data_IF_813209931333
#
_entry.id   IF_813209931333
#
_cell.length_a   1.000
_cell.length_b   1.000
_cell.length_c   1.000
_cell.angle_alpha   90.00
_cell.angle_beta   90.00
_cell.angle_gamma   90.00
#
_symmetry.space_group_name_H-M   'P 1'
#
loop_
_entity.id
_entity.type
_entity.pdbx_description
1 polymer ?
#
# COMPACT_ATOMS: atom_id res chain seq x y z
N UNK A 1 9.73 31.65 -18.17
CA UNK A 1 10.58 30.72 -18.57
C UNK A 1 9.91 29.20 -18.86
N UNK A 2 9.46 28.89 -20.11
CA UNK A 2 8.82 27.70 -19.68
C UNK A 2 9.74 26.77 -19.01
N UNK A 3 9.12 25.85 -18.38
CA UNK A 3 9.51 24.72 -17.11
C UNK A 3 8.93 23.68 -18.26
N UNK A 4 10.22 23.58 -19.47
CA UNK A 4 10.11 22.11 -20.14
C UNK A 4 10.35 20.97 -19.25
N UNK A 5 9.04 19.73 -19.31
CA UNK A 5 9.08 19.10 -18.53
C UNK A 5 7.79 18.36 -18.83
N UNK A 6 7.63 17.57 -19.57
CA UNK A 6 6.39 16.95 -19.94
C UNK A 6 6.31 15.57 -19.11
N UNK A 7 5.34 15.15 -18.37
CA UNK A 7 4.74 13.86 -17.44
C UNK A 7 5.48 12.76 -18.43
N UNK A 8 5.99 12.01 -18.04
CA UNK A 8 6.52 10.99 -18.76
C UNK A 8 4.87 9.66 -19.30
N UNK A 9 5.23 9.51 -20.39
CA UNK A 9 4.09 9.04 -21.31
C UNK A 9 3.16 8.09 -20.70
N UNK A 10 3.78 7.18 -19.89
CA UNK A 10 3.28 6.31 -19.07
C UNK A 10 2.97 6.75 -17.57
N UNK A 11 2.67 7.81 -17.13
CA UNK A 11 2.23 8.42 -16.04
C UNK A 11 0.71 7.71 -15.19
N UNK A 12 0.06 8.79 -16.35
CA UNK A 12 -1.55 8.06 -16.22
C UNK A 12 -1.60 6.32 -16.01
N UNK A 13 -1.11 5.65 -16.91
CA UNK A 13 -1.04 4.33 -16.75
C UNK A 13 -0.93 3.95 -15.52
N UNK A 14 0.23 3.99 -14.93
CA UNK A 14 0.94 4.02 -13.47
C UNK A 14 0.01 4.39 -12.49
N UNK A 15 -1.07 5.68 -12.72
CA UNK A 15 -1.29 6.48 -11.54
C UNK A 15 -2.67 5.74 -11.75
N UNK A 16 -3.19 5.17 -12.38
CA UNK A 16 -4.27 4.08 -12.96
C UNK A 16 -4.30 3.43 -12.23
N UNK A 17 -3.60 2.22 -12.64
CA UNK A 17 -2.79 1.19 -11.88
C UNK A 17 -2.85 1.13 -10.63
N UNK A 18 -2.22 2.55 -9.98
CA UNK A 18 -1.91 3.15 -8.67
C UNK A 18 -3.38 2.47 -8.21
N UNK A 19 -3.86 3.40 -8.43
CA UNK A 19 -5.78 3.54 -8.31
C UNK A 19 -6.51 2.15 -8.02
N UNK A 20 -5.96 1.46 -9.18
CA UNK A 20 -6.87 0.29 -9.04
C UNK A 20 -6.38 -1.07 -8.18
N UNK A 21 -5.16 -1.12 -7.76
CA UNK A 21 -4.47 -1.71 -6.87
C UNK A 21 -5.03 -1.33 -5.54
N UNK A 22 -4.93 0.27 -5.04
CA UNK A 22 -5.55 0.29 -3.32
C UNK A 22 -6.85 0.48 -3.56
N UNK A 23 -7.73 0.36 -4.48
CA UNK A 23 -9.38 0.29 -4.86
C UNK A 23 -9.33 -1.01 -4.08
N UNK A 24 -8.94 -2.34 -4.67
CA UNK A 24 -8.83 -3.98 -4.33
C UNK A 24 -8.33 -4.02 -3.23
N UNK A 25 -7.22 -3.94 -2.63
CA UNK A 25 -6.54 -3.99 -1.74
C UNK A 25 -7.38 -2.90 -0.23
N UNK A 26 -8.33 -2.06 -0.39
CA UNK A 26 -9.06 -1.36 0.37
C UNK A 26 -10.44 -2.39 0.53
N UNK A 27 -10.88 -2.93 -0.35
CA UNK A 27 -11.61 -3.97 -0.65
C UNK A 27 -11.12 -5.52 0.34
N UNK A 28 -10.48 -5.91 0.02
CA UNK A 28 -9.71 -6.93 0.72
C UNK A 28 -9.46 -6.38 2.34
N UNK A 29 -9.08 -5.94 2.63
CA UNK A 29 -8.61 -5.44 3.70
C UNK A 29 -10.00 -4.94 4.53
N UNK A 30 -10.99 -4.61 4.26
CA UNK A 30 -12.61 -4.39 4.79
C UNK A 30 -13.16 -5.75 5.00
N UNK A 31 -12.91 -7.20 3.88
CA UNK A 31 -13.63 -8.10 3.79
C UNK A 31 -13.11 -8.91 4.78
N UNK A 32 -11.52 -9.38 4.54
CA UNK A 32 -11.05 -10.39 5.12
C UNK A 32 -11.57 -10.72 6.92
N UNK A 33 -11.97 -9.39 7.57
CA UNK A 33 -12.32 -10.08 8.59
C UNK A 33 -13.98 -9.87 9.13
N UNK A 34 -14.50 -9.97 8.46
CA UNK A 34 -15.95 -9.96 8.40
C UNK A 34 -16.13 -11.12 7.16
N UNK A 35 -16.14 -12.01 6.78
CA UNK A 35 -16.20 -13.26 6.44
C UNK A 35 -17.28 -14.07 6.50
N UNK A 36 -17.96 -13.72 7.57
CA UNK A 36 -18.52 -15.00 8.23
C UNK A 36 -20.23 -14.50 7.06
N UNK A 37 -20.53 -15.13 6.12
CA UNK A 37 -21.64 -14.54 5.22
C UNK A 37 -22.43 -16.03 5.64
N UNK A 38 -23.59 -15.99 6.21
CA UNK A 38 -24.28 -17.20 6.64
C UNK A 38 -24.45 -18.25 5.63
N UNK A 39 -23.65 -19.25 5.80
CA UNK A 39 -23.70 -20.79 5.04
C UNK A 39 -22.27 -20.93 4.73
N UNK A 40 -21.37 -20.45 5.22
CA UNK A 40 -19.70 -20.44 4.44
C UNK A 40 -18.99 -21.96 5.68
N UNK A 41 -19.04 -23.16 5.08
CA UNK A 41 -18.35 -23.96 6.45
C UNK A 41 -17.45 -23.51 6.84
N UNK A 42 -16.98 -24.41 8.34
CA UNK A 42 -16.07 -24.09 8.73
C UNK A 42 -14.88 -24.75 8.45
N UNK A 43 -15.07 -25.63 7.09
CA UNK A 43 -13.66 -26.28 6.38
C UNK A 43 -13.00 -25.14 5.67
N UNK A 44 -13.32 -23.69 5.82
CA UNK A 44 -13.05 -22.79 4.74
C UNK A 44 -11.45 -21.81 4.42
N UNK A 45 -10.92 -21.91 6.40
CA UNK A 45 -9.86 -21.42 6.53
C UNK A 45 -9.31 -20.54 5.74
N UNK A 46 -8.34 -21.91 4.44
CA UNK A 46 -7.55 -21.92 3.47
C UNK A 46 -8.28 -20.50 2.40
N UNK A 47 -9.22 -20.24 2.29
CA UNK A 47 -10.00 -18.99 1.70
C UNK A 47 -9.49 -17.99 1.98
N UNK A 48 -9.31 -17.19 3.61
CA UNK A 48 -9.12 -16.22 4.36
C UNK A 48 -7.35 -15.87 4.13
N UNK A 49 -6.26 -17.28 4.10
CA UNK A 49 -5.14 -17.56 3.92
C UNK A 49 -4.55 -17.02 2.52
N UNK A 50 -5.40 -17.33 1.40
CA UNK A 50 -5.05 -16.92 0.62
C UNK A 50 -5.79 -15.47 -0.43
N UNK A 51 -6.57 -15.01 0.14
CA UNK A 51 -7.11 -13.27 0.53
C UNK A 51 -5.54 -12.47 1.18
N UNK A 52 -5.72 -13.27 2.04
CA UNK A 52 -4.58 -12.43 2.92
C UNK A 52 -3.17 -12.52 2.10
N UNK A 53 -2.78 -13.38 1.72
CA UNK A 53 -1.30 -13.91 0.45
C UNK A 53 -1.62 -12.62 -0.56
N UNK A 54 -3.07 -12.65 -1.14
CA UNK A 54 -2.95 -12.36 -2.12
C UNK A 54 -3.00 -10.52 -2.27
N UNK A 55 -3.44 -9.99 -1.01
CA UNK A 55 -3.70 -8.27 -0.14
C UNK A 55 -2.09 -8.45 -0.01
N UNK A 56 -0.97 -8.81 0.63
CA UNK A 56 0.42 -8.61 0.84
C UNK A 56 0.64 -8.67 -1.09
N UNK A 57 0.50 -9.65 -1.90
CA UNK A 57 0.69 -9.33 -3.10
C UNK A 57 0.34 -8.41 -3.85
N UNK A 58 -0.59 -7.60 -3.42
CA UNK A 58 -1.12 -6.72 -4.15
C UNK A 58 -0.21 -5.13 -3.75
N UNK A 59 -0.02 -4.80 -2.27
CA UNK A 59 0.74 -3.77 -1.78
C UNK A 59 1.91 -4.23 -2.13
N UNK A 60 2.75 -5.30 -2.55
CA UNK A 60 4.09 -5.36 -3.07
C UNK A 60 4.17 -4.63 -4.78
N UNK A 61 2.72 -5.33 -5.65
CA UNK A 61 2.84 -4.39 -7.01
C UNK A 61 2.66 -3.26 -6.48
N UNK A 62 2.01 -2.68 -5.70
CA UNK A 62 2.07 -1.26 -5.84
C UNK A 62 2.74 -0.49 -4.85
N UNK A 63 3.59 -1.11 -4.38
CA UNK A 63 5.55 -0.49 -3.91
C UNK A 63 6.23 -0.82 -5.05
N UNK A 64 6.00 -1.43 -5.95
CA UNK A 64 7.03 -1.61 -7.13
C UNK A 64 6.83 -0.54 -8.32
N UNK A 65 5.34 -0.34 -8.35
CA UNK A 65 4.35 0.56 -8.78
C UNK A 65 4.67 1.97 -8.51
N UNK A 66 4.97 2.52 -7.69
CA UNK A 66 5.42 3.55 -6.61
C UNK A 66 6.60 3.46 -7.07
N UNK A 67 7.51 3.03 -7.24
CA UNK A 67 9.03 3.00 -7.54
C UNK A 67 8.91 3.27 -9.43
N UNK A 68 8.11 3.04 -9.79
CA UNK A 68 8.42 3.00 -11.22
C UNK A 68 8.02 4.37 -11.99
N UNK A 69 6.74 4.93 -10.98
CA UNK A 69 6.62 6.47 -10.70
C UNK A 69 7.34 7.31 -10.17
N UNK A 70 8.61 7.01 -9.31
CA UNK A 70 9.71 7.49 -9.11
C UNK A 70 10.40 7.59 -9.56
N UNK A 71 10.95 6.34 -10.21
CA UNK A 71 11.75 6.07 -11.40
C UNK A 71 11.56 6.52 -12.65
N UNK A 72 10.71 7.27 -12.95
CA UNK A 72 10.65 8.70 -13.99
C UNK A 72 10.68 10.12 -14.14
N UNK A 73 11.05 10.02 -12.52
CA UNK A 73 11.29 11.61 -12.47
C UNK A 73 12.75 11.60 -12.53
N UNK A 74 13.07 13.27 -12.98
CA UNK A 74 14.70 13.42 -13.00
C UNK A 74 15.31 12.87 -11.53
N UNK A 75 14.99 13.56 -10.59
CA UNK A 75 15.88 13.22 -9.33
C UNK A 75 16.27 11.56 -9.21
N UNK A 76 15.15 10.67 -9.49
CA UNK A 76 15.66 9.06 -9.56
C UNK A 76 16.88 9.30 -10.77
N UNK A 77 16.54 9.45 -12.03
CA UNK A 77 17.75 9.29 -13.11
C UNK A 77 18.40 10.01 -13.14
N UNK A 78 18.69 11.02 -12.30
CA UNK A 78 20.64 11.65 -12.26
C UNK A 78 21.08 10.97 -11.18
N UNK A 79 20.25 9.89 -10.26
CA UNK A 79 21.39 9.82 -9.27
C UNK A 79 21.09 10.49 -7.89
N UNK A 80 20.12 11.38 -7.68
CA UNK A 80 19.62 12.45 -6.63
C UNK A 80 18.88 12.04 -5.50
N UNK A 81 19.34 10.48 -5.44
CA UNK A 81 18.28 9.79 -4.23
C UNK A 81 18.48 10.39 -2.58
N UNK A 82 19.04 11.16 -2.15
CA UNK A 82 18.76 11.93 -0.85
C UNK A 82 17.84 13.48 -1.10
N UNK A 83 17.67 13.90 -1.87
CA UNK A 83 16.80 14.86 -2.07
C UNK A 83 15.43 14.22 -2.71
N UNK A 84 15.20 13.29 -3.34
CA UNK A 84 14.25 12.72 -4.01
C UNK A 84 13.32 11.99 -2.70
N UNK A 85 14.27 10.90 -1.86
CA UNK A 85 13.73 10.85 -0.34
C UNK A 85 13.20 11.80 0.37
N UNK A 86 14.20 13.08 0.63
CA UNK A 86 13.55 13.93 1.53
C UNK A 86 11.88 14.16 1.37
N UNK A 87 11.77 14.36 -0.28
CA UNK A 87 10.67 15.08 -0.38
C UNK A 87 9.57 13.80 -0.67
N UNK A 88 9.82 12.95 -0.35
CA UNK A 88 8.94 11.39 -0.33
C UNK A 88 9.23 10.69 0.98
N UNK A 89 9.95 10.86 1.96
CA UNK A 89 10.21 9.96 3.28
C UNK A 89 9.37 9.37 3.24
N UNK A 90 8.20 9.66 4.03
CA UNK A 90 7.05 9.60 4.35
C UNK A 90 6.25 8.26 3.76
N UNK A 91 6.11 8.67 2.36
CA UNK A 91 5.30 7.48 1.34
C UNK A 91 6.39 6.58 1.52
N UNK A 92 7.73 6.86 1.26
CA UNK A 92 8.61 5.36 1.20
C UNK A 92 8.58 4.59 2.35
N UNK A 93 8.44 5.16 3.67
CA UNK A 93 8.14 4.43 4.97
C UNK A 93 7.37 3.77 5.43
N UNK A 94 6.09 4.39 5.21
CA UNK A 94 5.30 3.82 5.32
C UNK A 94 4.37 2.78 4.40
N UNK A 95 5.04 2.71 3.10
CA UNK A 95 4.68 1.21 2.36
C UNK A 95 4.86 0.13 3.15
N UNK A 96 6.56 -0.01 3.24
CA UNK A 96 7.53 -1.40 4.24
C UNK A 96 6.76 -1.48 4.99
N UNK A 97 6.07 -0.22 6.27
CA UNK A 97 6.01 -0.62 6.73
C UNK A 97 4.54 -0.72 7.33
N UNK A 98 3.64 -0.52 6.12
CA UNK A 98 2.22 -0.86 6.39
C UNK A 98 1.87 -2.61 5.58
N UNK A 99 3.33 -2.76 4.99
CA UNK A 99 3.03 -4.30 4.33
C UNK A 99 3.97 -5.18 5.24
N UNK A 100 4.59 -4.95 6.37
CA UNK A 100 5.14 -5.60 7.61
C UNK A 100 3.76 -5.91 8.78
N UNK A 101 3.19 -4.55 8.90
CA UNK A 101 1.76 -4.99 9.83
C UNK A 101 0.80 -5.39 9.31
N UNK A 102 0.37 -5.22 7.89
CA UNK A 102 -0.47 -6.57 7.09
C UNK A 102 -0.17 -8.05 7.03
N UNK A 103 1.20 -8.15 7.03
CA UNK A 103 1.74 -9.36 7.19
C UNK A 103 1.46 -9.95 8.62
N UNK A 104 2.03 -9.32 10.04
CA UNK A 104 2.13 -9.74 10.80
C UNK A 104 0.62 -9.68 11.60
N UNK A 105 -0.38 -9.23 10.99
CA UNK A 105 -1.48 -9.74 11.32
C UNK A 105 -2.41 -10.54 10.93
N UNK A 106 -1.93 -10.96 9.52
CA UNK A 106 -2.23 -11.87 8.86
C UNK A 106 -1.80 -13.55 9.26
N UNK A 107 -0.52 -13.52 10.27
CA UNK A 107 -0.19 -14.84 10.89
C UNK A 107 -0.87 -14.76 11.98
N UNK A 108 -1.22 -13.43 12.46
CA UNK A 108 -1.64 -13.74 13.78
C UNK A 108 -3.21 -14.26 13.31
N UNK A 109 -3.58 -13.58 12.74
CA UNK A 109 -5.04 -14.57 12.41
C UNK A 109 -5.21 -15.76 12.08
N UNK A 110 -4.13 -16.05 10.95
CA UNK A 110 -4.06 -17.47 10.45
C UNK A 110 -3.91 -18.83 11.74
N UNK A 111 -2.83 -18.09 12.52
CA UNK A 111 -2.64 -18.70 14.13
C UNK A 111 -4.24 -19.35 15.08
N UNK A 112 -5.05 -17.76 14.85
CA UNK A 112 -5.99 -18.20 15.85
C UNK A 112 -6.87 -18.87 15.27
N UNK A 113 -7.35 -18.61 14.11
CA UNK A 113 -7.86 -19.97 13.47
C UNK A 113 -7.27 -21.34 13.19
N UNK A 114 -6.15 -21.45 13.06
CA UNK A 114 -5.87 -22.87 12.99
C UNK A 114 -5.84 -23.50 14.70
N UNK A 115 -5.92 -22.37 15.48
CA UNK A 115 -6.10 -23.24 16.87
C UNK A 115 -7.87 -23.53 16.94
N UNK A 116 -8.42 -23.36 16.37
CA UNK A 116 -9.96 -23.97 16.05
C UNK A 116 -11.06 -22.73 16.90
N UNK A 117 -10.36 -21.52 16.72
CA UNK A 117 -11.34 -20.63 17.09
C UNK A 117 -11.90 -20.24 15.93
N UNK A 118 -13.60 -19.99 16.26
CA UNK A 118 -14.32 -19.32 14.83
C UNK A 118 -13.82 -17.42 14.79
N UNK A 119 -14.12 -17.24 13.61
CA UNK A 119 -13.65 -16.27 13.44
C UNK A 119 -14.59 -14.88 14.24
N UNK A 120 -15.87 -14.91 15.42
CA UNK A 120 -16.37 -14.23 16.04
C UNK A 120 -15.55 -14.18 17.30
N UNK A 121 -15.35 -15.67 18.12
CA UNK A 121 -14.01 -15.39 19.02
C UNK A 121 -12.41 -14.57 18.85
N UNK A 122 -12.10 -14.42 17.59
CA UNK A 122 -10.80 -13.84 17.56
C UNK A 122 -11.18 -12.46 18.32
N UNK A 123 -12.21 -12.09 18.29
CA UNK A 123 -12.16 -10.64 18.04
C UNK A 123 -12.10 -10.19 20.00
N UNK A 124 -12.44 -11.49 20.96
CA UNK A 124 -12.22 -11.55 22.14
C UNK A 124 -10.80 -11.75 22.93
N UNK A 125 -10.35 -12.70 21.61
CA UNK A 125 -8.96 -13.09 22.07
C UNK A 125 -8.01 -11.48 22.40
N UNK A 126 -7.59 -11.68 23.42
CA UNK A 126 -6.53 -10.11 24.24
C UNK A 126 -5.63 -9.61 23.00
N UNK A 127 -5.75 -8.31 22.51
CA UNK A 127 -4.60 -7.63 22.14
C UNK A 127 -5.00 -7.89 20.15
N UNK A 128 -5.81 -8.67 20.21
CA UNK A 128 -5.84 -8.44 18.26
C UNK A 128 -7.24 -7.72 17.88
N UNK A 129 -8.19 -7.22 18.36
CA UNK A 129 -8.93 -6.13 18.41
C UNK A 129 -7.31 -4.74 18.51
N UNK A 130 -7.05 -4.34 19.14
CA UNK A 130 -5.77 -3.38 19.38
C UNK A 130 -5.23 -3.42 17.85
N UNK A 131 -4.76 -4.90 17.64
CA UNK A 131 -3.92 -5.07 16.29
C UNK A 131 -4.94 -4.57 14.64
N UNK A 132 -5.71 -5.44 14.74
CA UNK A 132 -6.40 -4.88 13.56
C UNK A 132 -6.40 -3.22 13.82
N UNK A 133 -7.14 -2.63 14.62
CA UNK A 133 -7.23 -1.06 15.09
C UNK A 133 -5.73 -0.45 14.51
N UNK A 134 -4.98 -0.87 15.06
CA UNK A 134 -3.71 -0.46 14.51
C UNK A 134 -3.42 -0.35 12.71
N UNK A 135 -3.50 -1.93 11.96
CA UNK A 135 -3.46 -1.84 11.02
C UNK A 135 -4.73 -1.37 10.27
N UNK A 136 -6.18 -0.73 10.57
CA UNK A 136 -6.93 0.07 9.71
C UNK A 136 -6.44 1.28 9.68
N UNK A 137 -5.73 2.26 11.06
CA UNK A 137 -5.19 3.37 10.94
C UNK A 137 -4.09 3.43 10.33
N UNK A 138 -3.09 2.21 10.27
CA UNK A 138 -1.92 2.17 9.30
C UNK A 138 -2.64 2.13 7.46
N UNK A 139 -3.78 1.57 7.36
CA UNK A 139 -3.99 1.37 5.91
C UNK A 139 -4.50 2.91 5.94
N UNK A 140 -4.86 3.99 6.27
CA UNK A 140 -5.74 5.26 6.14
C UNK A 140 -4.51 5.90 6.01
N UNK A 141 -3.14 5.95 6.74
CA UNK A 141 -2.38 6.69 6.63
C UNK A 141 -1.92 5.61 5.39
N UNK A 142 -1.70 4.81 4.84
CA UNK A 142 -1.00 4.08 3.61
C UNK A 142 -1.50 4.80 2.45
N UNK A 143 -2.85 4.69 2.40
CA UNK A 143 -3.81 5.11 1.24
C UNK A 143 -3.34 7.13 0.64
N UNK A 144 -3.85 7.92 1.91
CA UNK A 144 -3.80 8.98 1.51
C UNK A 144 -2.11 9.10 1.59
N UNK A 145 -1.48 8.36 1.86
CA UNK A 145 0.21 8.72 1.65
C UNK A 145 0.19 8.52 -0.35
N UNK A 146 -0.42 7.35 -0.36
CA UNK A 146 0.03 6.75 -1.94
C UNK A 146 -1.15 7.72 -2.66
N UNK A 147 -2.24 8.41 -2.40
CA UNK A 147 -2.51 9.20 -2.98
C UNK A 147 -1.77 10.69 -3.55
N UNK A 148 -1.31 11.17 -2.16
CA UNK A 148 -0.29 12.44 -1.92
C UNK A 148 0.84 11.79 -2.97
N UNK A 149 1.52 10.85 -3.00
CA UNK A 149 2.60 10.81 -3.93
C UNK A 149 2.31 11.16 -5.12
N UNK A 150 1.12 9.67 -6.03
CA UNK A 150 0.56 10.33 -6.95
C UNK A 150 0.24 12.09 -7.64
N UNK A 151 -0.14 12.83 -6.67
CA UNK A 151 -0.99 14.18 -7.26
C UNK A 151 0.51 14.68 -6.96
N UNK A 152 1.41 14.35 -6.01
CA UNK A 152 2.91 15.67 -6.10
C UNK A 152 3.84 15.00 -7.68
N UNK A 153 3.55 14.22 -7.23
CA UNK A 153 4.22 13.40 -8.60
C UNK A 153 3.68 13.92 -10.23
N UNK A 154 2.37 14.23 -10.42
CA UNK A 154 1.66 14.81 -11.08
C UNK A 154 2.94 16.15 -11.42
N UNK A 155 3.53 16.75 -10.85
CA UNK A 155 4.25 18.28 -11.12
C UNK A 155 5.08 18.29 -11.46
N UNK A 156 5.21 19.05 -13.06
CA UNK A 156 6.20 18.54 -14.01
C UNK A 156 7.71 19.02 -13.41
N UNK A 157 7.53 19.52 -12.35
CA UNK A 157 9.12 19.96 -11.41
C UNK A 157 9.45 18.89 -11.25
N UNK A 158 9.22 18.01 -10.79
CA UNK A 158 9.80 16.47 -10.85
C UNK A 158 10.52 16.08 -11.93
N UNK A 159 10.04 16.30 -13.32
CA UNK A 159 10.50 15.77 -14.52
C UNK A 159 11.61 17.03 -15.16
N UNK A 160 11.52 17.92 -14.71
CA UNK A 160 12.32 19.54 -15.50
C UNK A 160 13.86 19.53 -14.93
N UNK A 161 14.86 18.79 -15.79
CA UNK A 161 16.25 19.39 -15.02
C UNK A 161 16.54 20.87 -14.43
N UNK A 162 15.97 21.77 -15.69
CA UNK A 162 16.46 23.35 -15.40
C UNK A 162 15.72 23.51 -13.87
N UNK A 163 15.04 22.71 -12.91
CA UNK A 163 14.21 23.23 -12.04
C UNK A 163 15.39 22.62 -11.08
N UNK A 164 15.87 21.36 -10.84
CA UNK A 164 16.49 21.27 -10.01
C UNK A 164 18.27 21.63 -10.14
N UNK A 165 18.91 21.75 -11.49
CA UNK A 165 20.13 22.39 -11.44
C UNK A 165 20.45 23.78 -10.88
N UNK A 166 19.33 24.38 -10.83
CA UNK A 166 18.98 25.38 -10.34
C UNK A 166 19.26 25.90 -8.91
N UNK A 167 19.05 24.75 -8.03
CA UNK A 167 18.81 25.07 -6.70
C UNK A 167 19.91 24.15 -5.71
#
# INVERSE_FOLDING_TARGET
>A
MKIGGDVPPFFGVNAALAACLYLVDVGLNSSIEYGDLPGQDVLDNSSDSIVSFVQVLLQIAALINLLMLLGGTFLFRSGLFGMLYSHFRLVLLVHPLYICLTIILGIVRMNLLSLGNAHADIWDVQGYAALSGIHKIGALCYYACSIYAVEKLRNRKYYSPEYWMRK
#
